data_IF_066748417263
#
_entry.id   IF_066748417263
#
_cell.length_a   1.000
_cell.length_b   1.000
_cell.length_c   1.000
_cell.angle_alpha   90.00
_cell.angle_beta   90.00
_cell.angle_gamma   90.00
#
_symmetry.space_group_name_H-M   'P 1'
#
loop_
_entity.id
_entity.type
_entity.pdbx_description
1 polymer ?
#
# COMPACT_ATOMS: atom_id res chain seq x y z
N UNK A 1 -27.68 13.16 -11.41
CA UNK A 1 -27.01 13.77 -12.08
C UNK A 1 -25.22 14.28 -11.69
N UNK A 2 -24.04 13.57 -12.05
CA UNK A 2 -22.92 13.64 -11.64
C UNK A 2 -22.64 15.19 -11.79
N UNK A 3 -22.13 15.46 -10.78
CA UNK A 3 -21.56 16.92 -10.24
C UNK A 3 -20.32 16.77 -11.31
N UNK A 4 -20.57 17.17 -12.62
CA UNK A 4 -19.55 17.49 -13.46
C UNK A 4 -18.93 18.46 -12.73
N UNK A 5 -17.70 18.60 -12.01
CA UNK A 5 -16.69 19.39 -12.32
C UNK A 5 -16.51 20.11 -13.54
N UNK A 6 -16.89 21.06 -13.60
CA UNK A 6 -16.34 22.13 -14.68
C UNK A 6 -15.25 22.93 -14.35
N UNK A 7 -14.10 23.00 -14.76
CA UNK A 7 -12.73 22.59 -14.54
C UNK A 7 -13.22 24.76 -14.33
N UNK A 8 -12.54 25.47 -13.35
CA UNK A 8 -12.20 27.05 -13.38
C UNK A 8 -12.34 27.55 -14.57
N UNK A 9 -11.37 26.98 -15.68
CA UNK A 9 -10.68 27.93 -17.25
C UNK A 9 -12.22 27.69 -17.84
N UNK A 10 -13.00 26.16 -18.07
CA UNK A 10 -13.93 25.87 -18.60
C UNK A 10 -14.60 26.56 -18.46
N UNK A 11 -15.38 26.95 -16.64
CA UNK A 11 -16.20 27.83 -16.43
C UNK A 11 -16.41 29.54 -16.89
N UNK A 12 -14.87 29.61 -16.94
CA UNK A 12 -14.54 30.78 -17.27
C UNK A 12 -14.76 31.29 -18.73
N UNK A 13 -14.25 30.55 -19.29
CA UNK A 13 -14.53 30.32 -20.91
C UNK A 13 -15.87 30.53 -21.30
N UNK A 14 -17.10 29.59 -20.11
CA UNK A 14 -18.15 29.49 -20.63
C UNK A 14 -18.85 30.61 -19.76
N UNK A 15 -18.69 31.52 -19.03
CA UNK A 15 -19.67 31.82 -18.09
C UNK A 15 -19.87 33.63 -18.71
N UNK A 16 -18.28 33.85 -18.68
CA UNK A 16 -17.86 35.52 -19.20
C UNK A 16 -18.13 36.57 -17.77
N UNK A 17 -18.05 35.64 -16.47
CA UNK A 17 -17.85 36.02 -15.59
C UNK A 17 -17.02 35.73 -14.57
N UNK A 18 -16.00 36.40 -14.56
CA UNK A 18 -14.44 35.73 -14.02
C UNK A 18 -14.26 36.19 -12.72
N UNK A 19 -14.71 37.46 -12.13
CA UNK A 19 -15.16 38.08 -10.84
C UNK A 19 -16.11 36.62 -10.07
N UNK A 20 -17.02 35.89 -10.10
CA UNK A 20 -17.91 34.92 -9.36
C UNK A 20 -16.57 33.91 -9.09
N UNK A 21 -15.74 33.41 -9.84
CA UNK A 21 -14.81 32.08 -9.75
C UNK A 21 -13.93 32.62 -8.48
N UNK A 22 -13.29 33.94 -9.04
CA UNK A 22 -12.14 34.64 -8.09
C UNK A 22 -12.55 34.55 -6.96
N UNK A 23 -13.87 35.29 -6.33
CA UNK A 23 -14.37 35.61 -5.53
C UNK A 23 -14.61 34.05 -5.15
N UNK A 24 -15.49 33.54 -5.26
CA UNK A 24 -15.33 31.71 -4.36
C UNK A 24 -14.12 31.28 -4.47
N UNK A 25 -12.87 31.29 -4.85
CA UNK A 25 -11.61 30.77 -4.73
C UNK A 25 -10.79 31.47 -3.48
N UNK A 26 -10.86 32.82 -3.58
CA UNK A 26 -10.55 33.83 -2.98
C UNK A 26 -11.35 33.88 -1.33
N UNK A 27 -12.72 33.63 -1.42
CA UNK A 27 -13.53 33.37 -0.43
C UNK A 27 -13.16 31.68 0.63
N UNK A 28 -12.85 30.35 -0.44
CA UNK A 28 -12.19 29.52 0.14
C UNK A 28 -10.96 29.81 0.97
N UNK A 29 -10.56 30.50 0.41
CA UNK A 29 -8.96 30.84 1.36
C UNK A 29 -8.93 31.02 2.33
N UNK A 30 -9.51 32.31 2.53
CA UNK A 30 -10.19 33.12 3.72
C UNK A 30 -10.81 32.11 5.03
N UNK A 31 -11.96 31.58 4.53
CA UNK A 31 -13.42 30.95 5.36
C UNK A 31 -12.60 29.13 5.47
N UNK A 32 -12.37 29.02 4.76
CA UNK A 32 -11.41 27.28 5.23
C UNK A 32 -10.45 26.90 6.15
N UNK A 33 -9.25 28.41 6.35
CA UNK A 33 -8.80 28.68 7.35
C UNK A 33 -9.28 28.44 8.98
N UNK A 34 -10.24 28.99 9.38
CA UNK A 34 -10.97 28.82 10.31
C UNK A 34 -11.61 27.33 10.45
N UNK A 35 -12.62 27.18 9.83
CA UNK A 35 -13.18 25.94 9.68
C UNK A 35 -12.22 24.53 9.77
N UNK A 36 -11.06 24.69 9.16
CA UNK A 36 -10.27 23.55 9.25
C UNK A 36 -8.97 23.53 10.07
N UNK A 37 -8.66 23.98 10.22
CA UNK A 37 -7.38 24.57 11.06
C UNK A 37 -7.64 23.59 12.70
N UNK A 38 -8.69 23.02 12.78
CA UNK A 38 -8.50 21.98 14.11
C UNK A 38 -8.62 20.73 13.59
N UNK A 39 -8.94 20.57 12.07
CA UNK A 39 -8.63 19.05 11.69
C UNK A 39 -7.18 18.65 11.13
N UNK A 40 -6.85 19.43 10.15
CA UNK A 40 -5.44 19.57 9.06
C UNK A 40 -4.32 20.17 9.97
N UNK A 41 -2.98 19.43 9.77
CA UNK A 41 -2.01 20.17 10.40
C UNK A 41 -1.97 21.18 9.90
N UNK A 42 -0.89 22.17 9.94
CA UNK A 42 -0.64 23.77 9.42
C UNK A 42 -0.33 23.35 8.34
N UNK A 43 0.99 22.57 7.87
CA UNK A 43 1.68 22.33 6.26
C UNK A 43 0.49 21.78 5.31
N UNK A 44 -0.26 20.75 5.90
CA UNK A 44 -1.14 20.88 4.86
C UNK A 44 -2.38 22.06 4.58
N UNK A 45 -3.00 22.74 5.09
CA UNK A 45 -3.63 24.25 5.32
C UNK A 45 -2.55 24.92 4.46
N UNK A 46 -1.53 25.31 4.36
CA UNK A 46 -0.32 25.43 3.70
C UNK A 46 -0.85 25.62 2.17
N UNK A 47 -0.98 23.85 2.38
CA UNK A 47 -0.76 23.31 0.78
C UNK A 47 -2.29 24.00 -0.25
N UNK A 48 -3.28 23.60 0.72
CA UNK A 48 -4.76 23.86 0.38
C UNK A 48 -5.14 25.36 -0.19
N UNK A 49 -4.16 26.35 0.69
CA UNK A 49 -4.18 27.59 0.87
C UNK A 49 -3.72 28.20 -0.92
N UNK A 50 -2.80 27.49 -1.45
CA UNK A 50 -1.95 27.44 -2.38
C UNK A 50 -2.63 26.63 -3.37
N UNK A 51 -3.07 25.68 -2.88
CA UNK A 51 -3.86 25.22 -4.45
C UNK A 51 -5.31 26.16 -4.67
N UNK A 52 -5.91 26.82 -3.25
CA UNK A 52 -7.12 27.65 -3.90
C UNK A 52 -6.70 29.02 -4.54
N UNK A 53 -5.08 29.21 -4.33
CA UNK A 53 -4.58 30.14 -4.96
C UNK A 53 -4.03 30.24 -6.32
N UNK A 54 -4.05 28.79 -7.03
CA UNK A 54 -4.20 28.30 -8.46
C UNK A 54 -2.71 27.58 -7.86
N UNK A 55 -2.46 27.11 -9.59
CA UNK A 55 -0.99 26.42 -9.89
C UNK A 55 0.40 27.47 -9.65
N UNK A 56 0.68 28.43 -9.69
CA UNK A 56 1.65 29.29 -9.46
C UNK A 56 2.04 28.74 -7.81
N UNK A 57 0.78 29.49 -6.84
CA UNK A 57 1.09 29.11 -5.35
C UNK A 57 0.87 28.35 -5.15
N UNK A 58 0.41 27.17 -5.75
CA UNK A 58 0.47 25.81 -4.72
C UNK A 58 1.68 25.45 -5.22
N UNK A 59 2.53 25.08 -6.33
CA UNK A 59 3.72 24.87 -6.71
C UNK A 59 4.62 25.42 -5.55
N UNK A 60 4.48 27.16 -5.60
CA UNK A 60 5.89 27.34 -4.40
C UNK A 60 5.31 27.54 -3.00
N UNK A 61 4.33 27.17 -2.52
CA UNK A 61 3.78 26.51 -1.44
C UNK A 61 4.34 24.75 -1.12
N UNK A 62 4.17 24.06 -2.23
CA UNK A 62 4.60 22.87 -2.39
C UNK A 62 6.50 22.62 -1.94
N UNK A 63 6.73 23.62 -2.93
CA UNK A 63 8.13 23.67 -2.72
C UNK A 63 8.64 24.05 -1.22
N UNK A 64 8.25 24.38 -0.52
CA UNK A 64 8.09 25.26 0.86
C UNK A 64 8.26 24.27 1.17
N UNK A 65 7.09 23.21 1.79
CA UNK A 65 6.58 22.23 2.69
C UNK A 65 7.65 21.05 2.30
N UNK A 66 7.88 20.45 1.00
CA UNK A 66 9.11 19.77 0.71
C UNK A 66 10.37 20.04 0.91
N UNK A 67 10.87 20.94 0.97
CA UNK A 67 12.31 21.55 1.23
C UNK A 67 12.47 21.21 2.72
N UNK A 68 11.61 21.93 3.44
CA UNK A 68 11.74 21.94 4.83
C UNK A 68 11.67 20.66 5.27
N UNK A 69 10.44 19.74 5.13
CA UNK A 69 10.32 18.24 5.45
C UNK A 69 11.63 17.51 4.98
N UNK A 70 12.08 17.41 3.80
CA UNK A 70 13.42 16.74 3.22
C UNK A 70 14.59 17.61 3.77
N UNK A 71 14.78 18.34 4.41
CA UNK A 71 15.87 19.18 5.15
C UNK A 71 15.88 18.16 6.97
N UNK A 72 14.93 18.43 7.07
CA UNK A 72 15.11 18.09 8.66
C UNK A 72 14.78 16.02 8.46
N UNK A 73 14.38 15.71 7.16
CA UNK A 73 15.03 14.23 6.89
C UNK A 73 16.24 13.92 6.85
N UNK A 74 16.74 14.75 6.00
CA UNK A 74 18.22 14.25 5.75
C UNK A 74 19.12 14.96 7.16
N UNK A 75 18.77 15.60 7.82
CA UNK A 75 19.61 15.44 9.34
C UNK A 75 20.07 14.50 10.12
N UNK A 76 18.43 13.40 9.93
CA UNK A 76 18.86 12.16 10.59
C UNK A 76 19.92 11.04 9.39
N UNK A 77 19.77 11.44 8.60
CA UNK A 77 20.25 10.33 7.30
C UNK A 77 21.87 10.29 7.32
N UNK A 78 22.64 9.02 7.67
CA UNK A 78 24.14 8.69 7.86
C UNK A 78 24.47 8.37 6.53
N UNK A 79 24.02 7.55 5.70
CA UNK A 79 24.52 7.02 4.65
C UNK A 79 23.36 7.64 3.40
N UNK A 80 24.45 7.28 2.03
CA UNK A 80 23.76 7.46 0.81
C UNK A 80 22.61 7.20 0.08
N UNK A 81 23.14 5.71 0.68
CA UNK A 81 22.33 4.60 -0.21
C UNK A 81 21.28 3.35 0.67
N UNK A 82 20.43 2.95 0.49
CA UNK A 82 19.81 1.74 1.33
C UNK A 82 18.79 1.00 0.81
N UNK A 83 18.80 -0.12 1.21
CA UNK A 83 18.46 -1.58 0.79
C UNK A 83 16.69 -1.38 1.36
N UNK A 84 15.90 -1.28 0.54
CA UNK A 84 14.60 -0.95 0.53
C UNK A 84 13.92 -2.25 1.51
N UNK A 85 14.41 -3.37 1.15
CA UNK A 85 14.00 -4.85 2.13
C UNK A 85 14.90 -4.64 3.31
N UNK A 86 15.39 -3.90 3.19
CA UNK A 86 16.28 -3.57 5.08
C UNK A 86 15.67 -2.95 5.79
N UNK A 87 15.07 -2.12 5.11
CA UNK A 87 14.26 -0.81 5.43
C UNK A 87 12.68 -1.15 6.09
N UNK A 88 12.19 -2.26 5.11
CA UNK A 88 11.13 -2.86 5.68
C UNK A 88 11.00 -3.47 7.10
N UNK A 89 11.84 -4.58 6.26
CA UNK A 89 12.11 -5.73 7.85
C UNK A 89 12.62 -4.95 9.40
N UNK A 90 13.14 -3.90 8.67
CA UNK A 90 13.42 -3.16 9.60
C UNK A 90 12.05 -2.11 11.47
N UNK A 91 11.31 -1.61 9.88
CA UNK A 91 10.86 -0.66 10.87
C UNK A 91 8.95 -1.48 10.74
N UNK A 92 9.20 -3.29 10.29
CA UNK A 92 8.03 -3.99 10.41
C UNK A 92 8.19 -4.86 11.40
N UNK A 93 9.79 -4.92 12.09
CA UNK A 93 9.70 -5.43 12.80
C UNK A 93 9.66 -4.54 14.60
N UNK A 94 8.45 -5.25 15.38
CA UNK A 94 8.43 -4.20 16.59
C UNK A 94 9.15 -4.22 17.36
N UNK A 95 10.46 -5.07 17.45
CA UNK A 95 11.42 -4.70 18.22
C UNK A 95 12.60 -3.96 17.57
N UNK A 96 12.62 -3.60 16.48
CA UNK A 96 13.65 -2.70 15.83
C UNK A 96 12.79 -1.71 15.60
N UNK A 97 11.61 -1.05 15.19
CA UNK A 97 10.90 0.08 14.65
C UNK A 97 11.45 1.10 15.24
N UNK A 98 12.00 1.40 16.47
CA UNK A 98 12.74 2.69 17.29
C UNK A 98 13.61 2.83 15.82
N UNK A 99 14.25 2.61 14.98
CA UNK A 99 15.07 2.89 14.11
C UNK A 99 14.76 3.95 13.34
N UNK A 100 14.89 5.02 14.27
CA UNK A 100 14.91 6.36 13.44
C UNK A 100 15.55 7.02 12.20
N UNK A 101 16.75 6.30 12.18
CA UNK A 101 17.58 6.32 10.52
C UNK A 101 16.87 5.77 9.55
N UNK A 102 16.12 4.42 9.58
CA UNK A 102 15.37 3.57 8.88
C UNK A 102 14.19 4.08 8.57
N UNK A 103 13.54 5.16 9.77
CA UNK A 103 12.06 5.29 9.74
C UNK A 103 12.55 6.60 8.88
N UNK A 104 13.40 7.84 8.60
CA UNK A 104 13.26 8.79 8.06
C UNK A 104 13.81 8.37 6.82
N UNK A 105 14.48 7.68 5.98
CA UNK A 105 14.48 7.08 5.01
C UNK A 105 13.41 6.49 4.18
N UNK A 106 12.30 5.99 5.07
CA UNK A 106 10.75 5.24 4.58
C UNK A 106 9.91 6.66 3.71
N UNK A 107 10.29 7.11 5.08
CA UNK A 107 9.63 8.86 5.23
C UNK A 107 9.90 9.64 4.11
N UNK A 108 11.45 9.57 3.82
CA UNK A 108 11.74 10.63 2.62
C UNK A 108 11.36 9.87 1.18
N UNK A 109 11.05 8.51 0.91
CA UNK A 109 10.86 8.01 0.11
C UNK A 109 9.82 8.40 -0.32
N UNK A 110 8.85 8.27 0.79
CA UNK A 110 7.49 8.26 0.60
C UNK A 110 6.74 9.80 0.08
N UNK A 111 7.60 10.68 0.93
CA UNK A 111 7.33 12.17 0.76
C UNK A 111 8.30 12.22 -0.73
N UNK A 112 9.08 12.21 -1.10
CA UNK A 112 9.42 12.40 -2.54
C UNK A 112 9.10 11.68 -3.33
N UNK A 113 8.45 10.60 -3.54
CA UNK A 113 7.72 10.09 -4.04
C UNK A 113 5.96 10.55 -5.10
N UNK A 114 5.46 11.31 -3.75
CA UNK A 114 3.78 11.92 -3.43
C UNK A 114 4.39 13.31 -3.41
N UNK A 115 5.44 14.47 -3.67
CA UNK A 115 6.31 15.17 -4.41
C UNK A 115 5.94 15.43 -6.09
N UNK A 116 6.60 14.19 -6.00
CA UNK A 116 6.77 14.40 -7.59
C UNK A 116 5.33 13.77 -8.47
N UNK A 117 4.43 13.15 -8.23
CA UNK A 117 3.39 12.91 -8.10
C UNK A 117 2.38 14.15 -8.08
N UNK A 118 2.11 14.96 -7.36
CA UNK A 118 1.85 16.17 -7.29
C UNK A 118 2.37 17.26 -8.21
N UNK A 119 3.23 17.42 -8.16
CA UNK A 119 4.39 18.34 -9.73
C UNK A 119 4.03 17.43 -10.85
N UNK A 120 3.65 16.37 -11.24
CA UNK A 120 3.63 15.58 -12.47
C UNK A 120 2.05 16.42 -12.76
N UNK A 121 1.38 16.60 -11.93
CA UNK A 121 -0.24 16.98 -12.33
C UNK A 121 -0.54 18.18 -11.84
N UNK A 122 -0.26 19.17 -11.66
CA UNK A 122 -0.14 20.49 -11.27
C UNK A 122 -0.29 21.07 -12.66
N UNK A 123 0.14 20.50 -13.99
CA UNK A 123 -0.26 21.13 -15.32
C UNK A 123 -1.08 19.94 -15.99
N UNK A 124 -1.93 19.51 -15.08
CA UNK A 124 -2.92 18.62 -15.66
C UNK A 124 -4.19 19.29 -15.55
N UNK A 125 -5.19 18.16 -16.19
CA UNK A 125 -6.88 18.62 -15.96
C UNK A 125 -7.52 18.23 -14.83
N UNK A 126 -6.38 17.35 -14.03
CA UNK A 126 -7.13 16.88 -12.96
C UNK A 126 -6.75 18.13 -11.76
N UNK A 127 -6.16 19.18 -11.88
CA UNK A 127 -5.54 19.91 -10.92
C UNK A 127 -7.02 20.18 -10.23
N UNK A 128 -7.77 21.27 -10.06
CA UNK A 128 -9.11 21.66 -10.08
C UNK A 128 -10.19 20.37 -9.95
N UNK A 129 -9.22 18.86 -9.62
CA UNK A 129 -10.65 18.48 -9.17
C UNK A 129 -10.02 17.69 -7.76
N UNK A 130 -11.42 16.57 -7.11
CA UNK A 130 -11.23 16.00 -5.86
C UNK A 130 -9.52 14.95 -5.46
N UNK A 131 -9.89 14.55 -7.05
CA UNK A 131 -8.58 13.64 -7.03
C UNK A 131 -6.99 14.30 -6.98
N UNK A 132 -7.07 15.62 -7.11
CA UNK A 132 -6.11 16.45 -6.85
C UNK A 132 -6.26 17.13 -5.44
N UNK A 133 -7.51 17.24 -4.96
CA UNK A 133 -7.05 17.70 -3.35
C UNK A 133 -6.67 15.95 -2.40
N UNK A 134 -6.96 15.22 -2.92
CA UNK A 134 -7.04 14.30 -2.19
C UNK A 134 -5.81 13.76 -2.22
N UNK A 135 -4.53 14.21 -3.04
CA UNK A 135 -3.21 14.22 -3.25
C UNK A 135 -2.46 14.73 -2.10
N UNK A 136 -3.14 16.07 -2.35
CA UNK A 136 -2.71 17.15 -1.32
C UNK A 136 -3.00 16.44 0.21
N UNK A 137 -4.36 15.63 0.21
CA UNK A 137 -4.36 15.52 2.04
C UNK A 137 -3.32 14.08 2.07
N UNK A 138 -3.00 12.94 0.59
CA UNK A 138 -1.93 12.42 0.75
C UNK A 138 -0.91 12.77 1.62
N UNK A 139 -0.59 13.74 0.48
CA UNK A 139 1.21 14.24 0.99
C UNK A 139 1.33 15.36 2.25
N UNK A 140 0.32 15.57 2.72
CA UNK A 140 0.32 16.71 3.81
C UNK A 140 0.14 15.69 4.82
N UNK A 141 -0.70 14.16 4.90
CA UNK A 141 -0.39 13.86 5.93
C UNK A 141 0.96 12.57 6.49
N UNK A 142 1.71 12.55 5.21
CA UNK A 142 3.41 12.17 4.92
C UNK A 142 4.11 13.17 5.81
N UNK A 143 3.86 14.24 5.30
CA UNK A 143 4.57 15.58 5.53
C UNK A 143 4.74 15.65 7.09
N UNK A 144 3.22 15.84 7.81
CA UNK A 144 3.10 16.16 9.61
C UNK A 144 3.71 14.63 9.77
N UNK A 145 3.65 13.42 9.50
CA UNK A 145 4.34 12.32 10.39
C UNK A 145 5.74 12.37 10.11
N UNK A 146 6.33 13.09 8.92
CA UNK A 146 7.53 12.86 8.91
C UNK A 146 8.61 14.44 9.77
N UNK A 147 7.48 14.49 9.71
CA UNK A 147 8.07 16.06 10.55
C UNK A 147 7.96 15.34 12.71
N UNK A 148 6.65 14.28 12.35
CA UNK A 148 6.63 13.95 13.89
C UNK A 148 7.54 12.63 14.15
N UNK A 149 8.70 12.21 13.23
CA UNK A 149 9.47 12.38 13.73
C UNK A 149 10.97 12.74 14.44
N UNK A 150 10.62 14.05 14.80
CA UNK A 150 11.27 15.11 15.46
C UNK A 150 10.87 15.26 16.63
N UNK A 151 9.39 14.77 16.94
CA UNK A 151 9.18 14.57 18.88
C UNK A 151 8.59 15.81 18.98
N UNK A 152 8.38 16.70 17.74
CA UNK A 152 7.63 17.84 17.86
C UNK A 152 6.10 17.68 18.11
N UNK A 153 5.86 16.40 17.22
CA UNK A 153 3.86 16.48 17.20
C UNK A 153 4.24 14.99 16.99
N UNK A 154 2.71 14.44 17.79
CA UNK A 154 2.51 12.79 17.42
C UNK A 154 1.09 12.79 17.13
N UNK A 155 0.91 11.52 16.60
CA UNK A 155 -0.55 11.05 16.16
C UNK A 155 -1.24 10.29 17.46
N UNK A 156 -2.47 10.49 17.84
CA UNK A 156 -3.28 9.53 18.87
C UNK A 156 -3.24 8.18 18.31
N UNK A 157 -2.64 7.63 19.18
CA UNK A 157 -1.88 6.45 19.37
C UNK A 157 -3.58 5.23 19.00
N UNK A 158 -4.59 5.64 19.11
CA UNK A 158 -5.84 4.99 19.25
C UNK A 158 -7.10 5.58 17.84
N UNK A 159 -6.57 4.51 16.90
CA UNK A 159 -7.94 5.23 16.22
C UNK A 159 -8.55 3.71 15.82
N UNK A 160 -9.68 3.06 16.05
CA UNK A 160 -10.72 2.30 15.42
C UNK A 160 -11.46 1.94 14.17
N UNK A 161 -10.19 1.64 13.52
CA UNK A 161 -10.19 1.75 12.00
C UNK A 161 -11.80 1.21 11.46
N UNK A 162 -12.74 0.39 12.62
CA UNK A 162 -14.35 -0.46 12.09
C UNK A 162 -14.60 0.75 12.03
N UNK A 163 -14.59 1.74 12.94
CA UNK A 163 -15.41 3.69 12.66
C UNK A 163 -15.48 4.28 11.77
N UNK A 164 -14.18 3.70 11.19
CA UNK A 164 -14.05 4.79 9.52
C UNK A 164 -14.21 3.98 8.09
N UNK A 165 -14.67 2.62 8.20
CA UNK A 165 -15.06 1.62 7.23
C UNK A 165 -16.33 1.65 7.26
N UNK A 166 -17.58 2.09 8.00
CA UNK A 166 -18.80 1.92 8.45
C UNK A 166 -19.50 3.44 7.47
N UNK A 167 -18.83 4.78 8.18
CA UNK A 167 -18.80 5.69 7.26
C UNK A 167 -19.02 5.67 6.20
N UNK A 168 -17.10 4.97 5.70
CA UNK A 168 -16.51 4.53 3.74
C UNK A 168 -18.11 4.18 3.70
N UNK A 169 -17.90 2.69 3.62
CA UNK A 169 -18.81 1.76 3.47
C UNK A 169 -20.40 2.49 3.29
N UNK A 170 -21.25 3.23 3.71
CA UNK A 170 -22.52 4.33 4.03
C UNK A 170 -22.02 5.23 2.99
N UNK A 171 -21.20 6.18 3.01
CA UNK A 171 -21.17 7.03 1.69
C UNK A 171 -20.73 5.94 0.20
N UNK A 172 -20.29 4.59 0.08
CA UNK A 172 -20.22 4.11 -0.83
C UNK A 172 -21.40 4.18 -1.26
N UNK A 173 -22.61 3.52 -0.23
CA UNK A 173 -24.10 3.08 -0.71
C UNK A 173 -24.93 4.50 -1.01
N UNK A 174 -24.47 5.80 -1.03
CA UNK A 174 -25.19 6.64 -0.77
C UNK A 174 -24.72 7.36 -1.86
N UNK A 175 -23.60 6.69 -2.78
CA UNK A 175 -23.07 7.53 -4.13
C UNK A 175 -22.79 8.94 -3.52
N UNK A 176 -22.13 9.86 -2.28
CA UNK A 176 -21.80 10.64 -1.66
C UNK A 176 -20.68 11.09 -2.02
N UNK A 177 -19.59 10.22 -2.85
CA UNK A 177 -18.18 9.82 -2.61
C UNK A 177 -17.23 11.54 -3.07
N UNK A 178 -17.12 12.10 -1.94
CA UNK A 178 -16.36 13.57 -2.13
C UNK A 178 -14.80 12.48 -1.65
N UNK A 179 -13.74 12.47 -2.31
CA UNK A 179 -12.56 11.96 -2.19
C UNK A 179 -12.11 12.80 -0.78
N UNK A 180 -12.49 13.23 0.31
CA UNK A 180 -11.96 14.04 1.17
C UNK A 180 -11.88 13.84 2.29
N UNK A 181 -11.92 12.30 3.07
CA UNK A 181 -11.70 11.55 3.97
C UNK A 181 -11.07 10.27 3.79
N UNK A 182 -9.95 9.69 4.84
CA UNK A 182 -8.92 9.01 4.87
C UNK A 182 -8.92 7.72 4.53
N UNK A 183 -9.11 7.18 3.20
CA UNK A 183 -9.24 5.77 3.02
C UNK A 183 -7.66 4.78 3.07
N UNK A 184 -7.28 6.10 4.32
CA UNK A 184 -5.86 5.18 4.43
C UNK A 184 -5.76 4.58 5.46
N UNK A 185 -6.48 4.52 6.48
CA UNK A 185 -7.14 3.52 7.80
C UNK A 185 -7.63 2.72 6.80
N UNK A 186 -8.48 2.32 6.09
CA UNK A 186 -9.12 1.16 5.67
C UNK A 186 -7.90 0.60 4.43
N UNK A 187 -6.98 1.47 3.75
CA UNK A 187 -6.13 0.58 3.06
C UNK A 187 -5.31 -0.33 3.93
N UNK A 188 -5.19 -0.50 5.31
CA UNK A 188 -4.59 -1.41 6.11
C UNK A 188 -5.37 -3.16 5.72
N UNK A 189 -6.83 -3.08 5.93
CA UNK A 189 -7.54 -3.49 5.77
C UNK A 189 -7.88 -4.48 4.16
N UNK A 190 -7.55 -3.41 3.09
CA UNK A 190 -7.27 -3.78 1.93
C UNK A 190 -6.10 -4.39 1.62
N UNK A 191 -4.87 -3.94 1.97
CA UNK A 191 -4.10 -4.56 1.77
C UNK A 191 -3.68 -5.71 2.21
N UNK A 192 -4.02 -6.37 3.56
CA UNK A 192 -4.62 -7.64 3.85
C UNK A 192 -5.52 -8.15 2.98
N UNK A 193 -7.04 -7.89 2.66
CA UNK A 193 -6.97 -8.85 1.72
C UNK A 193 -6.75 -8.87 0.21
N UNK A 194 -6.17 -8.45 -0.23
CA UNK A 194 -5.22 -8.13 -1.29
C UNK A 194 -4.58 -9.07 -1.59
N UNK A 195 -3.91 -9.27 -0.39
CA UNK A 195 -2.83 -10.55 -0.31
C UNK A 195 -3.10 -11.60 -0.04
N UNK A 196 -4.35 -11.21 0.32
CA UNK A 196 -5.06 -13.22 1.03
C UNK A 196 -5.51 -13.40 -0.49
N UNK A 197 -6.53 -12.97 -1.16
CA UNK A 197 -7.03 -13.04 -2.68
C UNK A 197 -6.50 -13.06 -3.70
N UNK A 198 -5.20 -12.85 -3.70
CA UNK A 198 -3.95 -12.73 -4.13
C UNK A 198 -3.15 -14.15 -4.47
N UNK A 199 -3.02 -14.34 -2.97
CA UNK A 199 -2.14 -15.85 -2.86
C UNK A 199 -2.95 -17.13 -3.19
N UNK A 200 -4.40 -16.89 -2.76
CA UNK A 200 -5.92 -17.91 -2.89
C UNK A 200 -6.13 -18.48 -4.86
N UNK A 201 -6.00 -17.00 -5.20
CA UNK A 201 -6.27 -16.88 -7.00
C UNK A 201 -5.09 -17.58 -7.72
N UNK A 202 -3.53 -17.26 -6.92
CA UNK A 202 -2.67 -17.75 -7.22
C UNK A 202 -2.47 -19.14 -7.41
N UNK A 203 -2.83 -19.98 -5.97
CA UNK A 203 -3.05 -20.85 -6.02
C UNK A 203 -4.24 -22.17 -6.15
N UNK A 204 -4.91 -21.23 -6.82
CA UNK A 204 -6.65 -21.74 -7.73
C UNK A 204 -6.99 -22.10 -6.19
N UNK A 205 -7.28 -21.60 -5.14
CA UNK A 205 -8.21 -22.40 -4.03
C UNK A 205 -9.03 -20.81 -3.67
N UNK A 206 -10.42 -20.87 -3.50
CA UNK A 206 -10.95 -20.11 -2.67
C UNK A 206 -11.05 -20.33 -1.14
N UNK A 207 -11.58 -21.26 -0.51
CA UNK A 207 -11.22 -21.57 0.94
C UNK A 207 -10.52 -22.71 1.39
N UNK A 208 -9.82 -22.68 2.36
CA UNK A 208 -9.68 -23.88 3.27
C UNK A 208 -10.18 -24.34 4.24
N UNK A 209 -10.89 -24.96 4.70
CA UNK A 209 -11.60 -24.78 6.18
C UNK A 209 -11.09 -26.00 6.63
N UNK A 210 -11.41 -26.16 7.95
CA UNK A 210 -11.03 -27.65 8.55
C UNK A 210 -12.14 -28.40 9.03
N UNK A 211 -11.72 -29.70 9.22
CA UNK A 211 -13.07 -30.61 9.29
C UNK A 211 -12.96 -31.26 10.46
N UNK A 212 -14.34 -30.63 10.77
CA UNK A 212 -14.38 -31.06 12.46
C UNK A 212 -14.67 -32.90 12.52
N UNK A 213 -14.93 -33.33 13.21
CA UNK A 213 -14.80 -35.18 13.84
C UNK A 213 -15.72 -35.72 12.84
N UNK A 214 -17.27 -34.74 12.59
CA UNK A 214 -18.53 -35.23 12.53
C UNK A 214 -18.46 -34.43 10.83
N UNK A 215 -17.50 -34.41 10.05
CA UNK A 215 -17.39 -34.27 8.89
C UNK A 215 -17.82 -32.51 8.42
N UNK A 216 -18.51 -31.86 9.50
CA UNK A 216 -19.13 -30.42 9.12
C UNK A 216 -17.57 -29.74 8.67
N UNK A 217 -17.99 -28.60 8.10
CA UNK A 217 -16.57 -27.90 7.93
C UNK A 217 -16.69 -26.44 9.03
N UNK A 218 -15.51 -26.59 9.82
CA UNK A 218 -15.37 -25.39 10.37
C UNK A 218 -14.47 -24.18 10.07
N UNK A 219 -13.77 -23.72 10.93
CA UNK A 219 -13.09 -22.66 10.52
C UNK A 219 -11.90 -22.95 9.33
N UNK A 220 -12.44 -21.40 8.50
CA UNK A 220 -11.24 -21.17 7.53
C UNK A 220 -10.10 -20.92 7.83
N UNK A 221 -9.00 -21.66 7.59
CA UNK A 221 -7.04 -21.58 7.42
C UNK A 221 -7.04 -19.92 7.25
N UNK A 222 -6.73 -19.32 8.36
CA UNK A 222 -6.42 -17.41 7.65
C UNK A 222 -4.99 -17.86 7.06
N UNK A 223 -5.18 -16.98 6.08
CA UNK A 223 -3.24 -16.25 5.37
C UNK A 223 -2.46 -16.55 5.92
N UNK A 224 -2.16 -15.97 7.37
CA UNK A 224 -0.77 -16.59 7.63
C UNK A 224 -0.48 -17.92 7.72
N UNK A 225 -1.23 -18.94 7.82
CA UNK A 225 -0.89 -20.99 7.98
C UNK A 225 -0.33 -20.85 6.28
N UNK A 226 -1.09 -20.36 5.51
CA UNK A 226 -0.96 -20.80 4.18
C UNK A 226 0.58 -19.61 3.90
N UNK A 227 0.76 -18.33 4.07
CA UNK A 227 2.19 -18.29 4.16
C UNK A 227 3.66 -19.23 4.74
N UNK A 228 3.15 -19.80 5.92
CA UNK A 228 4.22 -20.39 6.56
C UNK A 228 4.19 -21.81 5.60
N UNK A 229 2.95 -22.39 4.66
CA UNK A 229 3.36 -23.49 4.60
C UNK A 229 3.65 -23.01 2.75
N UNK A 230 3.60 -21.93 2.01
CA UNK A 230 4.48 -21.27 0.95
C UNK A 230 5.91 -21.23 1.09
N UNK A 231 6.46 -20.43 2.69
CA UNK A 231 7.53 -20.95 2.72
C UNK A 231 8.37 -21.62 2.68
N UNK A 232 7.65 -23.08 3.37
CA UNK A 232 8.18 -24.38 3.30
C UNK A 232 8.36 -24.72 1.94
N UNK A 233 7.40 -24.43 1.01
CA UNK A 233 7.56 -24.83 -0.32
C UNK A 233 8.38 -24.22 -0.85
N UNK A 234 8.69 -22.95 -0.67
CA UNK A 234 10.21 -22.11 -1.53
C UNK A 234 11.44 -22.32 -1.02
N UNK A 235 11.26 -23.11 0.35
CA UNK A 235 12.96 -23.63 1.08
C UNK A 235 13.18 -24.71 -0.02
N UNK A 236 11.90 -25.89 -0.23
CA UNK A 236 12.10 -27.01 -0.62
C UNK A 236 12.09 -27.19 -2.41
N UNK A 237 12.18 -25.72 -2.54
CA UNK A 237 12.47 -25.44 -4.11
C UNK A 237 11.07 -26.06 -4.85
N UNK A 238 10.23 -26.50 -4.38
CA UNK A 238 9.10 -27.05 -5.30
C UNK A 238 8.10 -25.76 -5.79
N UNK A 239 8.49 -24.18 -5.55
CA UNK A 239 7.68 -23.11 -5.51
C UNK A 239 8.95 -21.82 -5.61
N UNK A 240 8.53 -20.53 -6.33
CA UNK A 240 9.19 -19.70 -6.12
C UNK A 240 8.06 -18.25 -5.83
N UNK A 241 8.43 -17.19 -5.91
CA UNK A 241 7.49 -16.26 -5.36
C UNK A 241 8.47 -14.93 -6.26
N UNK A 242 7.71 -14.10 -7.10
CA UNK A 242 8.55 -12.91 -6.96
C UNK A 242 8.57 -11.79 -5.95
N UNK A 243 9.17 -11.88 -4.72
CA UNK A 243 9.62 -11.35 -3.78
C UNK A 243 9.84 -11.96 -2.86
N UNK A 244 10.28 -11.21 -1.14
CA UNK A 244 10.79 -11.88 -0.20
C UNK A 244 9.43 -12.38 0.67
N UNK A 245 8.99 -13.41 0.78
CA UNK A 245 8.22 -14.58 1.92
C UNK A 245 7.98 -13.61 3.55
N UNK A 246 8.91 -13.45 3.50
CA UNK A 246 9.12 -12.97 5.20
C UNK A 246 8.71 -11.70 4.76
N UNK A 247 8.95 -10.32 4.36
CA UNK A 247 8.40 -9.31 3.98
C UNK A 247 6.93 -9.46 3.91
N UNK A 248 6.15 -9.91 3.70
CA UNK A 248 4.95 -10.37 3.20
C UNK A 248 4.31 -11.06 4.53
N UNK A 249 5.24 -12.05 5.42
CA UNK A 249 4.28 -12.45 6.54
C UNK A 249 4.85 -11.56 7.58
N UNK A 250 5.72 -10.22 7.98
CA UNK A 250 5.54 -9.41 8.72
C UNK A 250 4.56 -8.71 8.46
N UNK A 251 3.73 -8.04 6.85
CA UNK A 251 2.75 -7.13 6.60
C UNK A 251 1.74 -7.58 7.08
N UNK A 252 1.82 -8.98 6.56
CA UNK A 252 0.30 -9.79 7.37
C UNK A 252 0.23 -9.37 8.93
N UNK A 253 1.24 -9.43 9.23
CA UNK A 253 1.60 -9.59 11.29
C UNK A 253 1.24 -8.35 11.57
N UNK A 254 1.82 -7.34 10.75
CA UNK A 254 1.43 -5.79 11.04
C UNK A 254 -0.02 -4.98 10.69
N UNK A 255 -0.44 -6.16 9.67
CA UNK A 255 -1.81 -5.33 8.96
C UNK A 255 -3.40 -6.05 10.05
N UNK A 256 -2.97 -7.47 10.75
CA UNK A 256 -3.40 -8.20 11.87
C UNK A 256 -3.43 -7.74 12.91
N UNK A 257 -2.35 -6.81 13.56
CA UNK A 257 -1.63 -6.13 14.77
C UNK A 257 -3.17 -5.04 14.81
N UNK A 258 -3.00 -4.63 13.50
CA UNK A 258 -3.91 -3.03 13.61
C UNK A 258 -5.46 -3.40 13.71
N UNK A 259 -5.82 -3.93 12.63
CA UNK A 259 -7.23 -4.50 12.55
C UNK A 259 -7.73 -5.51 13.85
N UNK A 260 -7.05 -5.99 14.72
CA UNK A 260 -7.12 -6.81 15.88
C UNK A 260 -7.49 -5.55 17.06
N UNK A 261 -6.22 -4.71 17.40
CA UNK A 261 -6.26 -3.91 18.47
C UNK A 261 -6.55 -2.25 18.35
N UNK A 262 -6.94 -2.19 17.25
CA UNK A 262 -7.14 -0.71 16.47
C UNK A 262 -5.78 0.30 17.45
N UNK A 263 -4.63 0.06 17.53
CA UNK A 263 -3.55 0.47 17.55
C UNK A 263 -2.60 1.04 16.35
N UNK A 264 -3.16 1.97 15.91
CA UNK A 264 -2.06 2.83 14.86
C UNK A 264 -1.51 3.46 15.40
N UNK A 265 -0.34 2.75 15.79
CA UNK A 265 1.51 2.96 16.25
C UNK A 265 2.25 3.48 15.10
N UNK A 266 1.30 4.06 13.94
CA UNK A 266 2.53 3.33 13.00
C UNK A 266 2.39 4.59 11.92
N UNK A 267 2.91 5.58 11.87
CA UNK A 267 2.57 6.45 10.71
C UNK A 267 2.56 6.19 9.02
N UNK A 268 2.05 7.47 8.31
CA UNK A 268 1.40 6.71 7.15
C UNK A 268 2.28 6.44 5.99
N UNK A 269 3.78 6.49 6.62
CA UNK A 269 4.93 6.62 5.06
C UNK A 269 4.55 4.93 5.23
N UNK A 270 4.30 4.29 6.42
CA UNK A 270 4.61 2.83 6.18
C UNK A 270 3.46 2.22 5.24
N UNK A 271 2.63 3.08 5.28
CA UNK A 271 1.72 1.93 3.89
C UNK A 271 2.31 2.55 2.29
N UNK A 272 2.69 3.65 2.43
CA UNK A 272 3.07 4.22 0.79
C UNK A 272 4.37 2.86 1.23
N UNK A 273 5.37 2.84 1.80
CA UNK A 273 6.33 1.80 1.23
C UNK A 273 5.93 0.40 1.41
N UNK A 274 4.64 -0.14 1.93
CA UNK A 274 4.30 -1.21 2.04
C UNK A 274 3.56 -1.65 0.29
N UNK A 275 3.04 -0.38 0.21
CA UNK A 275 1.88 -0.54 -1.38
C UNK A 275 3.12 -0.42 -2.36
N UNK A 276 4.48 0.25 -2.32
CA UNK A 276 5.47 0.34 -3.46
C UNK A 276 5.98 -1.20 -3.54
N UNK A 277 6.32 -1.84 -2.12
CA UNK A 277 6.97 -3.44 -2.40
C UNK A 277 6.15 -4.36 -2.75
N UNK A 278 4.82 -4.32 -2.58
CA UNK A 278 3.60 -5.04 -2.53
C UNK A 278 3.09 -4.98 -4.23
N UNK A 279 3.66 -3.77 -5.00
CA UNK A 279 3.61 -3.76 -6.21
C UNK A 279 4.52 -4.81 -7.27
N UNK A 280 5.66 -5.40 -7.09
CA UNK A 280 6.27 -6.12 -7.50
C UNK A 280 5.60 -7.83 -7.07
N UNK A 281 4.58 -7.73 -5.57
CA UNK A 281 4.15 -8.96 -5.53
C UNK A 281 2.83 -9.41 -6.20
N UNK A 282 2.09 -8.42 -6.60
CA UNK A 282 1.16 -7.99 -7.15
C UNK A 282 1.28 -8.17 -8.71
N UNK A 283 2.50 -7.70 -9.51
CA UNK A 283 2.69 -7.48 -11.11
C UNK A 283 4.16 -8.10 -11.08
N UNK A 284 4.20 -9.30 -12.31
CA UNK A 284 5.30 -9.81 -12.35
C UNK A 284 6.67 -8.91 -12.82
N UNK A 285 7.79 -8.34 -12.30
CA UNK A 285 8.63 -7.27 -13.04
C UNK A 285 9.35 -7.99 -14.46
N UNK A 286 9.47 -6.83 -15.30
CA UNK A 286 9.91 -7.61 -16.58
C UNK A 286 11.11 -8.40 -16.67
N UNK A 287 12.10 -8.37 -15.64
CA UNK A 287 12.90 -9.00 -15.69
C UNK A 287 12.75 -10.61 -14.91
N UNK A 288 12.06 -11.07 -14.20
CA UNK A 288 11.13 -12.25 -13.90
C UNK A 288 11.15 -12.75 -15.50
N UNK A 289 10.16 -11.84 -15.97
CA UNK A 289 9.86 -13.00 -17.17
C UNK A 289 10.97 -13.62 -18.12
N UNK A 290 11.81 -12.48 -18.09
CA UNK A 290 12.75 -13.67 -19.17
C UNK A 290 14.11 -14.82 -18.51
N UNK A 291 13.19 -15.03 -17.19
CA UNK A 291 13.89 -15.82 -16.35
C UNK A 291 12.95 -17.42 -16.47
N UNK A 292 11.59 -17.52 -16.64
CA UNK A 292 11.18 -18.43 -17.37
C UNK A 292 10.74 -18.68 -18.77
N UNK A 293 10.19 -20.02 -19.62
CA UNK A 293 10.09 -19.72 -21.04
C UNK A 293 8.82 -20.21 -20.92
N UNK A 294 7.66 -20.03 -20.96
CA UNK A 294 6.35 -20.01 -20.46
C UNK A 294 5.95 -19.52 -21.72
N UNK A 295 5.13 -19.89 -23.18
CA UNK A 295 4.38 -18.72 -23.48
C UNK A 295 3.31 -18.59 -22.75
N UNK A 296 2.59 -19.33 -21.60
CA UNK A 296 1.66 -18.20 -21.00
C UNK A 296 2.00 -17.29 -20.29
N UNK A 297 1.83 -15.71 -20.54
CA UNK A 297 2.18 -14.70 -19.52
C UNK A 297 0.94 -14.32 -18.57
N UNK A 298 1.17 -14.50 -17.29
CA UNK A 298 0.27 -14.18 -16.68
C UNK A 298 0.73 -12.82 -15.97
N UNK A 299 0.31 -11.48 -16.02
CA UNK A 299 0.73 -9.98 -15.75
C UNK A 299 0.36 -10.33 -14.07
N UNK A 300 -0.68 -10.40 -13.82
CA UNK A 300 -1.08 -11.04 -12.12
C UNK A 300 -0.62 -12.12 -11.32
N UNK A 301 0.05 -12.83 -12.21
CA UNK A 301 0.93 -13.70 -11.62
C UNK A 301 1.98 -13.88 -10.69
N UNK A 302 2.06 -14.33 -9.12
CA UNK A 302 3.27 -13.94 -8.60
C UNK A 302 3.64 -15.19 -7.90
N UNK A 303 3.37 -16.29 -8.34
CA UNK A 303 3.57 -17.68 -7.33
C UNK A 303 3.75 -18.74 -8.91
N UNK A 304 5.08 -19.36 -8.73
CA UNK A 304 5.88 -19.84 -9.50
C UNK A 304 6.04 -21.30 -8.85
N UNK A 305 5.38 -22.47 -9.73
CA UNK A 305 5.57 -23.64 -9.15
C UNK A 305 6.47 -24.95 -10.11
N UNK A 306 6.74 -26.03 -9.90
CA UNK A 306 7.48 -26.62 -10.23
C UNK A 306 6.20 -27.89 -10.87
N UNK A 307 6.75 -28.14 -11.96
CA UNK A 307 5.54 -28.97 -11.96
C UNK A 307 5.16 -30.43 -11.84
N UNK A 308 5.96 -31.21 -11.18
CA UNK A 308 5.54 -32.76 -9.99
C UNK A 308 4.84 -31.49 -9.76
N UNK A 309 5.44 -30.50 -8.70
CA UNK A 309 4.39 -30.09 -7.47
C UNK A 309 3.34 -29.80 -7.63
N UNK A 310 3.10 -28.96 -8.93
CA UNK A 310 1.40 -28.81 -9.54
C UNK A 310 0.69 -29.15 -9.81
N UNK A 311 1.29 -31.05 -9.71
CA UNK A 311 0.14 -32.31 -10.23
C UNK A 311 -0.51 -32.38 -8.56
N UNK A 312 0.38 -32.40 -7.77
CA UNK A 312 -0.03 -32.82 -6.51
C UNK A 312 -0.49 -31.91 -5.49
N UNK A 313 0.12 -31.04 -5.70
CA UNK A 313 0.03 -29.05 -4.95
C UNK A 313 -1.33 -29.45 -3.97
N UNK A 314 -2.29 -30.06 -4.19
CA UNK A 314 -3.58 -30.03 -3.43
C UNK A 314 -3.59 -30.91 -2.11
N UNK A 315 -3.14 -32.27 -2.37
CA UNK A 315 -3.03 -33.33 -1.72
C UNK A 315 -1.52 -33.17 -0.66
N UNK A 316 -0.21 -32.25 -0.81
CA UNK A 316 0.31 -31.68 -0.32
C UNK A 316 0.16 -30.20 0.69
N UNK A 317 -1.11 -29.89 -0.12
CA UNK A 317 -1.74 -28.74 1.13
C UNK A 317 -2.43 -29.72 2.39
N UNK A 318 -3.24 -30.66 2.14
CA UNK A 318 -3.91 -31.56 2.63
C UNK A 318 -2.78 -31.82 4.13
N UNK A 319 -1.95 -32.56 3.28
CA UNK A 319 -0.91 -33.02 4.14
C UNK A 319 -0.40 -32.27 5.18
N UNK A 320 0.74 -31.24 4.72
CA UNK A 320 0.74 -30.62 5.51
C UNK A 320 -0.03 -29.87 6.57
N UNK A 321 -1.07 -29.43 6.31
CA UNK A 321 -2.17 -29.35 7.84
C UNK A 321 -2.55 -30.33 8.45
N UNK A 322 -2.31 -31.65 8.10
CA UNK A 322 -2.62 -33.23 8.82
C UNK A 322 -1.44 -32.77 10.05
N UNK A 323 -0.06 -33.01 8.88
CA UNK A 323 0.97 -33.60 9.51
C UNK A 323 1.66 -32.49 10.72
N UNK A 324 2.02 -30.94 10.47
CA UNK A 324 2.03 -30.14 10.65
C UNK A 324 1.02 -29.79 11.79
N UNK A 325 0.49 -29.67 11.77
CA UNK A 325 -0.96 -28.70 12.20
C UNK A 325 -2.13 -29.44 12.98
N UNK A 326 -2.18 -30.95 12.85
CA UNK A 326 -2.65 -31.70 13.18
C UNK A 326 -4.11 -31.33 12.88
N UNK A 327 -5.13 -30.75 11.96
CA UNK A 327 -6.25 -31.01 11.56
C UNK A 327 -6.67 -31.36 9.92
N UNK A 328 -7.31 -31.86 10.12
CA UNK A 328 -7.74 -32.18 8.45
C UNK A 328 -8.58 -31.30 8.12
N UNK A 329 -8.44 -30.69 6.74
CA UNK A 329 -8.89 -29.98 5.70
C UNK A 329 -9.70 -30.21 4.39
N UNK A 330 -10.66 -29.72 4.69
CA UNK A 330 -11.07 -29.49 2.68
C UNK A 330 -10.85 -28.17 2.20
N UNK A 331 -10.37 -28.38 0.86
CA UNK A 331 -10.27 -27.39 -0.03
C UNK A 331 -10.90 -27.26 -1.07
N UNK A 332 -11.48 -25.97 -1.10
CA UNK A 332 -12.64 -25.26 -2.37
C UNK A 332 -11.65 -24.54 -3.29
N UNK A 333 -11.70 -25.56 -4.59
CA UNK A 333 -11.13 -24.82 -5.75
C UNK A 333 -11.63 -24.10 -6.45
N UNK A 334 -10.92 -22.56 -7.00
CA UNK A 334 -11.08 -22.09 -7.50
C UNK A 334 -11.50 -22.23 -9.22
N UNK A 335 -12.37 -21.74 -10.24
CA UNK A 335 -12.19 -21.90 -11.60
C UNK A 335 -11.07 -21.93 -12.70
N UNK A 336 -10.45 -21.09 -12.01
CA UNK A 336 -9.50 -20.67 -12.36
C UNK A 336 -8.04 -19.98 -11.16
N UNK A 337 -6.80 -20.68 -12.41
CA UNK A 337 -5.39 -20.66 -11.40
C UNK A 337 -4.82 -19.67 -11.97
N UNK A 338 -3.80 -18.52 -11.40
CA UNK A 338 -3.07 -17.98 -11.70
C UNK A 338 -1.16 -18.26 -11.57
N UNK A 339 -1.40 -19.38 -11.44
CA UNK A 339 -0.20 -20.26 -11.35
C UNK A 339 0.50 -20.22 -12.42
N UNK A 340 1.86 -19.88 -12.38
CA UNK A 340 2.92 -20.18 -13.59
C UNK A 340 4.03 -21.61 -12.96
N UNK A 341 3.45 -22.53 -14.52
CA UNK A 341 3.86 -23.50 -14.40
C UNK A 341 5.67 -23.81 -14.62
N UNK A 342 6.60 -23.50 -14.15
CA UNK A 342 8.17 -23.75 -14.66
C UNK A 342 9.00 -25.12 -14.10
N UNK A 343 10.19 -24.92 -14.70
CA UNK A 343 11.15 -25.99 -14.08
C UNK A 343 12.06 -26.03 -12.90
N UNK A 344 12.19 -26.63 -12.36
CA UNK A 344 13.23 -26.65 -11.01
C UNK A 344 14.19 -25.58 -11.38
N UNK A 345 14.87 -25.66 -12.60
CA UNK A 345 15.86 -24.43 -13.00
C UNK A 345 15.31 -22.98 -12.93
N UNK A 346 14.31 -22.92 -13.62
CA UNK A 346 13.90 -22.13 -13.58
C UNK A 346 13.13 -20.86 -11.68
N UNK A 347 12.88 -22.39 -11.53
CA UNK A 347 12.51 -21.95 -9.93
C UNK A 347 14.25 -21.26 -9.12
N UNK A 348 15.01 -21.80 -9.77
CA UNK A 348 16.36 -21.50 -8.72
C UNK A 348 16.69 -19.89 -8.94
N UNK A 349 16.68 -19.80 -10.79
CA UNK A 349 16.97 -18.77 -11.16
C UNK A 349 15.86 -17.34 -10.06
N UNK A 350 14.94 -17.47 -10.62
CA UNK A 350 13.62 -16.92 -9.63
C UNK A 350 14.22 -16.34 -8.51
N UNK A 351 14.32 -17.73 -7.37
CA UNK A 351 14.92 -17.21 -6.14
C UNK A 351 16.24 -16.42 -5.91
N UNK A 352 17.03 -16.80 -6.97
CA UNK A 352 18.35 -16.10 -6.84
C UNK A 352 18.24 -14.35 -7.55
N UNK A 353 17.32 -14.22 -8.18
CA UNK A 353 16.84 -13.21 -8.81
C UNK A 353 16.18 -12.61 -7.59
N UNK A 354 14.88 -12.78 -7.34
CA UNK A 354 14.86 -12.61 -5.53
C UNK A 354 15.88 -11.90 -4.52
N UNK A 355 16.59 -12.98 -4.19
CA UNK A 355 17.78 -12.70 -3.44
C UNK A 355 18.82 -11.11 -3.85
N UNK A 356 19.14 -11.43 -5.20
CA UNK A 356 19.75 -10.49 -5.56
C UNK A 356 19.56 -8.91 -5.39
N UNK A 357 17.80 -8.71 -5.99
CA UNK A 357 16.73 -7.81 -5.62
C UNK A 357 16.58 -7.52 -4.05
N UNK A 358 16.91 -8.13 -3.46
CA UNK A 358 16.66 -7.64 -1.91
C UNK A 358 18.43 -6.99 -1.37
N UNK A 359 19.16 -6.87 -2.20
CA UNK A 359 20.55 -6.60 -2.26
C UNK A 359 20.38 -5.09 -2.69
N UNK A 360 19.83 -4.85 -3.91
CA UNK A 360 19.18 -3.79 -4.72
C UNK A 360 19.36 -2.54 -3.82
N UNK A 361 20.23 -1.60 -3.76
CA UNK A 361 20.49 -0.14 -3.00
C UNK A 361 19.28 0.88 -3.86
N UNK A 362 18.38 1.41 -2.94
CA UNK A 362 18.31 2.80 -3.45
C UNK A 362 19.00 3.60 -3.23
N UNK A 363 19.47 4.80 -4.46
CA UNK A 363 20.14 5.98 -4.42
C UNK A 363 19.31 7.42 -3.82
N UNK A 364 19.62 7.66 -2.99
CA UNK A 364 18.77 9.02 -3.35
C UNK A 364 19.83 10.66 -3.46
#
# INVERSE_FOLDING_TARGET
MGFYDINPVEFKLMTNQPDILDNFYKDKVTKIYSLYLNVYPSMTMQLFRGYWGGIEEFTKALNVVHSKVMDNLNKKLIQSSYILNDILLTILDVEKENNIVKQALAAKLAVSKSYDKLMKNTSSQIFYTDIFEGYIHEYGNLAFDSEALNGHCSRNPRKVANLAIFPLAKELVEYNFTYQYPVFESSVFLIRQSIEVHIKNNLGIVSIRQKKRNGRLGREIGIANILQYMEEKIKNKSMAINVDIKVIQLINKWVNTYIHTGRFSYPYWYISTILLYLNNFFYVPSEIKELYSSSYFNLESSIFAEKSYEEDMYNDIENYFIEKKGYNVKIEKSRSNNLIVVSEDEINSIQKYVKKSQEDEIQF
#
